data_IF_128050863192
#
_entry.id   IF_128050863192
#
_cell.length_a   1.000
_cell.length_b   1.000
_cell.length_c   1.000
_cell.angle_alpha   90.00
_cell.angle_beta   90.00
_cell.angle_gamma   90.00
#
_symmetry.space_group_name_H-M   'P 1'
#
loop_
_entity.id
_entity.type
_entity.pdbx_description
1 polymer ?
#
# COMPACT_ATOMS: atom_id res chain seq x y z
N UNK A 1 -2.73 10.45 7.70
CA UNK A 1 -4.18 10.35 7.25
C UNK A 1 -4.46 10.90 5.75
N UNK A 2 -5.06 9.66 5.56
CA UNK A 2 -5.21 9.36 3.98
C UNK A 2 -7.29 9.62 3.46
N UNK A 3 -7.45 10.23 2.99
CA UNK A 3 -8.37 10.22 2.34
C UNK A 3 -8.84 9.57 0.79
N UNK A 4 -9.80 9.17 0.16
CA UNK A 4 -9.84 8.15 -0.87
C UNK A 4 -11.14 8.69 -1.31
N UNK A 5 -11.40 9.32 -2.38
CA UNK A 5 -12.74 9.21 -2.98
C UNK A 5 -13.39 8.59 -3.86
N UNK A 6 -14.32 8.14 -3.66
CA UNK A 6 -14.93 7.14 -4.35
C UNK A 6 -16.61 7.65 -5.00
N UNK A 7 -16.27 8.03 -6.08
CA UNK A 7 -18.02 9.07 -6.23
C UNK A 7 -18.02 10.45 -5.32
N UNK A 8 -19.44 10.25 -4.82
CA UNK A 8 -19.69 11.29 -3.99
C UNK A 8 -19.05 10.69 -2.38
N UNK A 9 -18.11 9.40 -1.99
CA UNK A 9 -18.25 9.27 -0.59
C UNK A 9 -16.47 9.44 -0.43
N UNK A 10 -16.31 9.39 0.65
CA UNK A 10 -15.20 10.07 1.00
C UNK A 10 -14.65 9.12 2.64
N UNK A 11 -13.79 7.73 1.89
CA UNK A 11 -12.98 7.00 2.99
C UNK A 11 -11.90 7.84 3.70
N UNK A 12 -11.96 7.34 5.34
CA UNK A 12 -10.62 8.08 5.55
C UNK A 12 -9.97 7.15 6.04
N UNK A 13 -8.74 7.02 6.29
CA UNK A 13 -7.70 5.87 7.38
C UNK A 13 -6.78 6.33 7.99
N UNK A 14 -6.24 6.29 9.04
CA UNK A 14 -5.18 6.22 9.64
C UNK A 14 -4.13 5.36 8.85
N UNK A 15 -3.10 5.91 8.53
CA UNK A 15 -1.55 5.05 7.79
C UNK A 15 -0.48 5.38 8.84
N UNK A 16 0.23 4.80 8.71
CA UNK A 16 1.31 4.47 9.91
C UNK A 16 2.41 3.67 8.99
N UNK A 17 3.07 4.27 8.44
CA UNK A 17 4.16 3.77 7.40
C UNK A 17 5.49 3.31 8.01
N UNK A 18 6.17 2.16 7.96
CA UNK A 18 7.48 2.02 8.74
C UNK A 18 8.14 1.13 7.33
N UNK A 19 9.83 1.92 7.48
CA UNK A 19 10.91 1.67 6.20
C UNK A 19 12.04 1.28 7.18
N UNK A 20 12.68 0.16 6.37
CA UNK A 20 14.27 0.02 6.99
C UNK A 20 14.41 -0.37 5.40
N UNK A 21 16.07 -0.30 5.35
CA UNK A 21 17.27 -0.59 4.01
C UNK A 21 16.62 -2.36 3.56
N UNK A 22 16.76 -1.82 2.45
CA UNK A 22 16.37 -3.53 1.63
C UNK A 22 15.10 -3.62 1.58
N UNK A 23 14.76 -2.53 1.23
CA UNK A 23 13.43 -2.68 0.74
C UNK A 23 12.08 -3.31 1.54
N UNK A 24 12.54 -3.13 3.10
CA UNK A 24 11.50 -3.93 4.26
C UNK A 24 10.84 -2.63 4.50
N UNK A 25 9.10 -3.13 4.29
CA UNK A 25 8.05 -1.94 4.82
C UNK A 25 7.16 -2.45 5.17
N UNK A 26 6.64 -2.12 6.24
CA UNK A 26 4.90 -2.05 6.42
C UNK A 26 4.35 -1.15 6.83
N UNK A 27 2.67 -1.24 6.13
CA UNK A 27 2.14 -0.26 5.73
C UNK A 27 0.89 -0.29 6.34
N UNK A 28 0.75 -0.01 7.60
CA UNK A 28 -0.90 -0.22 8.31
C UNK A 28 -1.75 0.88 7.72
N UNK A 29 -3.12 -0.04 7.67
CA UNK A 29 -4.34 1.08 6.96
C UNK A 29 -5.18 1.20 7.78
N UNK A 30 -6.03 1.74 8.37
CA UNK A 30 -7.22 1.61 9.57
C UNK A 30 -8.02 2.70 8.86
N UNK A 31 -9.19 2.02 8.62
CA UNK A 31 -10.45 2.95 7.88
C UNK A 31 -10.52 3.12 9.25
N UNK A 32 -10.71 4.51 9.45
CA UNK A 32 -11.36 5.59 10.76
C UNK A 32 -12.92 5.47 10.92
N UNK A 33 -13.86 5.17 10.05
CA UNK A 33 -15.52 4.75 10.63
C UNK A 33 -15.95 3.40 11.18
N UNK A 34 -14.57 2.40 11.43
CA UNK A 34 -14.95 1.10 11.32
C UNK A 34 -14.23 0.16 11.80
N UNK A 35 -12.77 0.84 12.18
CA UNK A 35 -11.76 0.30 12.89
C UNK A 35 -10.79 -0.77 12.01
N UNK A 36 -11.31 -1.47 10.82
CA UNK A 36 -10.98 -1.92 9.75
C UNK A 36 -9.71 -1.57 9.79
N UNK A 37 -8.57 -2.60 10.00
CA UNK A 37 -7.00 -2.65 10.03
C UNK A 37 -6.72 -3.37 8.65
N UNK A 38 -5.91 -2.98 7.71
CA UNK A 38 -4.83 -3.82 6.65
C UNK A 38 -3.24 -3.77 7.02
N UNK A 39 -2.94 -4.52 6.44
CA UNK A 39 -1.61 -4.52 6.65
C UNK A 39 -0.83 -4.65 5.29
N UNK A 40 0.11 -4.11 5.17
CA UNK A 40 1.11 -4.35 3.53
C UNK A 40 2.19 -4.35 4.03
N UNK A 41 2.74 -5.97 4.05
CA UNK A 41 4.20 -5.85 4.41
C UNK A 41 4.86 -6.43 3.53
N UNK A 42 6.48 -5.87 3.58
CA UNK A 42 7.01 -6.78 2.85
C UNK A 42 8.53 -6.58 3.08
N UNK A 43 9.10 -7.88 3.16
CA UNK A 43 10.57 -8.42 3.50
C UNK A 43 11.06 -9.26 2.60
N UNK A 44 12.07 -9.89 2.70
CA UNK A 44 12.94 -10.59 2.25
C UNK A 44 12.14 -11.70 1.77
N UNK A 45 10.92 -12.21 2.21
CA UNK A 45 10.03 -13.37 1.76
C UNK A 45 9.16 -13.40 0.77
N UNK A 46 8.72 -11.64 0.45
CA UNK A 46 7.97 -11.15 -0.66
C UNK A 46 7.24 -9.94 -0.11
N UNK A 47 5.96 -10.26 -1.04
CA UNK A 47 4.85 -8.64 -0.06
C UNK A 47 3.29 -9.26 0.24
N UNK A 48 3.09 -9.08 1.56
CA UNK A 48 1.68 -9.54 2.27
C UNK A 48 0.85 -8.28 2.37
N UNK A 49 -0.61 -8.65 1.63
CA UNK A 49 -1.83 -7.92 2.49
C UNK A 49 -2.35 -8.78 3.47
N UNK A 50 -1.91 -8.23 4.53
CA UNK A 50 -2.49 -8.82 6.12
C UNK A 50 -3.99 -8.33 6.36
N UNK A 51 -5.17 -8.95 6.94
CA UNK A 51 -6.01 -8.64 7.73
C UNK A 51 -5.80 -9.40 9.11
N UNK A 52 -5.78 -8.81 9.92
CA UNK A 52 -5.19 -9.27 11.58
C UNK A 52 -6.57 -9.76 12.14
N UNK A 53 -7.28 -9.15 12.38
CA UNK A 53 -8.65 -9.09 12.39
C UNK A 53 -8.93 -10.95 12.17
N UNK A 54 -8.82 -11.69 11.22
CA UNK A 54 -9.66 -12.65 10.37
C UNK A 54 -8.18 -13.47 10.60
N UNK A 55 -6.76 -13.12 11.54
CA UNK A 55 -5.81 -14.05 11.39
C UNK A 55 -5.28 -14.68 9.59
N UNK A 56 -5.26 -13.75 8.79
CA UNK A 56 -5.59 -14.15 7.20
C UNK A 56 -4.40 -12.95 6.49
N UNK A 57 -3.18 -14.02 5.79
CA UNK A 57 -2.39 -13.26 5.06
C UNK A 57 -2.79 -13.92 3.27
N UNK A 58 -2.55 -12.70 2.98
CA UNK A 58 -2.24 -13.50 0.98
C UNK A 58 -1.08 -12.62 0.44
N UNK A 59 -0.15 -13.20 -0.20
CA UNK A 59 1.30 -12.99 -0.56
C UNK A 59 0.99 -12.85 -2.34
N UNK A 60 1.29 -11.65 -2.25
CA UNK A 60 1.46 -11.17 -4.34
C UNK A 60 2.73 -12.20 -4.55
N UNK A 61 2.00 -12.46 -5.62
CA UNK A 61 3.12 -13.20 -6.88
C UNK A 61 3.93 -12.58 -8.21
N UNK A 62 3.57 -11.19 -7.98
CA UNK A 62 4.00 -10.14 -8.26
C UNK A 62 5.21 -9.26 -7.78
N UNK A 63 5.95 -8.13 -8.96
CA UNK A 63 6.58 -7.64 -7.88
C UNK A 63 6.11 -6.31 -7.87
N UNK A 64 4.60 -6.24 -6.94
CA UNK A 64 4.36 -5.30 -6.74
C UNK A 64 4.48 -4.54 -5.73
N UNK A 65 4.80 -3.05 -5.21
CA UNK A 65 3.78 -2.74 -6.03
C UNK A 65 5.16 -1.68 -7.00
N UNK A 66 6.53 -2.55 -7.14
CA UNK A 66 7.56 -1.40 -8.16
C UNK A 66 6.85 -0.84 -9.36
N UNK A 67 5.82 -1.27 -9.63
CA UNK A 67 5.83 -0.92 -10.65
C UNK A 67 4.06 0.25 -11.26
N UNK A 68 3.95 0.76 -9.70
CA UNK A 68 3.12 1.66 -9.57
C UNK A 68 3.14 2.65 -8.39
N UNK A 69 2.50 3.62 -8.94
CA UNK A 69 2.64 4.69 -7.91
C UNK A 69 2.12 4.44 -6.41
N UNK A 70 2.60 5.15 -5.54
CA UNK A 70 2.44 5.10 -3.63
C UNK A 70 2.39 6.25 -2.98
N UNK A 71 0.80 6.56 -2.83
CA UNK A 71 1.37 7.66 -1.90
C UNK A 71 1.71 7.65 -0.49
N UNK A 72 1.84 6.86 -0.14
CA UNK A 72 1.99 6.57 1.63
C UNK A 72 3.88 5.76 1.12
N UNK A 73 3.98 5.46 0.47
CA UNK A 73 5.90 5.15 0.18
C UNK A 73 6.87 6.06 -0.58
N UNK A 74 7.63 6.73 0.87
CA UNK A 74 8.59 7.34 0.53
C UNK A 74 9.20 7.12 -0.65
N UNK A 75 10.30 6.19 -0.71
CA UNK A 75 10.86 5.34 -2.00
C UNK A 75 9.79 5.87 -3.42
N UNK A 76 8.28 5.34 -3.49
CA UNK A 76 8.08 5.55 -4.63
C UNK A 76 7.54 7.05 -4.95
N UNK A 77 7.48 8.10 -4.07
CA UNK A 77 7.63 9.59 -3.89
C UNK A 77 8.50 9.87 -4.45
N UNK A 78 10.03 9.80 -3.81
CA UNK A 78 11.49 10.54 -4.15
C UNK A 78 11.35 9.76 -5.88
N UNK A 79 11.22 8.43 -6.47
CA UNK A 79 11.40 8.10 -7.53
C UNK A 79 10.47 9.02 -8.22
N UNK A 80 9.29 9.24 -8.16
CA UNK A 80 8.30 9.88 -9.03
C UNK A 80 8.80 11.60 -8.93
N UNK A 81 9.43 12.02 -8.20
CA UNK A 81 9.70 13.22 -8.46
C UNK A 81 11.03 13.48 -8.84
N UNK A 82 12.25 12.08 -9.19
CA UNK A 82 13.61 12.23 -9.53
C UNK A 82 13.00 11.94 -11.31
N UNK A 83 11.89 11.56 -11.14
CA UNK A 83 11.48 11.04 -13.15
C UNK A 83 11.04 12.18 -13.69
N UNK A 84 12.36 13.15 -14.96
CA UNK A 84 11.88 14.14 -15.79
C UNK A 84 10.87 13.86 -16.35
N UNK A 85 10.45 13.05 -16.81
CA UNK A 85 9.01 12.82 -18.15
C UNK A 85 7.43 13.59 -17.35
N UNK A 86 7.27 14.47 -18.17
CA UNK A 86 5.97 14.92 -16.98
C UNK A 86 6.06 15.89 -15.76
N UNK A 87 7.71 15.79 -15.07
CA UNK A 87 7.49 16.39 -14.29
C UNK A 87 7.41 17.97 -14.48
N UNK A 88 6.58 18.34 -13.19
CA UNK A 88 7.01 20.45 -13.36
C UNK A 88 6.96 20.52 -11.33
N UNK A 89 7.77 21.65 -11.42
CA UNK A 89 8.26 22.32 -10.12
C UNK A 89 8.00 23.48 -9.82
N UNK A 90 7.10 23.88 -8.91
CA UNK A 90 6.76 24.81 -8.37
C UNK A 90 7.51 25.13 -7.04
N UNK A 91 8.13 26.69 -6.96
CA UNK A 91 8.51 26.76 -5.36
C UNK A 91 7.11 28.60 -5.00
N UNK A 92 6.62 27.91 -3.79
CA UNK A 92 5.87 29.28 -3.09
C UNK A 92 6.09 29.60 -2.04
N UNK A 93 5.56 30.25 -1.30
CA UNK A 93 5.61 30.93 -0.07
C UNK A 93 5.41 29.75 1.14
N UNK A 94 4.92 28.71 0.58
CA UNK A 94 4.61 27.69 2.02
C UNK A 94 5.71 26.87 1.61
N UNK A 95 6.99 26.58 0.58
CA UNK A 95 7.83 25.26 0.36
C UNK A 95 7.66 24.93 -1.42
N UNK A 96 7.96 23.68 -1.99
CA UNK A 96 8.01 23.84 -3.19
C UNK A 96 6.49 22.07 -3.19
N UNK A 97 6.27 22.10 -4.62
CA UNK A 97 5.30 21.67 -4.70
C UNK A 97 5.86 20.77 -6.60
N UNK A 98 6.00 19.61 -6.56
CA UNK A 98 6.22 18.90 -7.70
C UNK A 98 4.88 18.28 -8.14
N UNK A 99 4.64 18.33 -9.66
CA UNK A 99 3.61 17.53 -10.17
C UNK A 99 4.45 16.98 -10.64
N UNK A 100 3.57 15.29 -10.54
CA UNK A 100 4.19 13.97 -11.45
C UNK A 100 3.02 13.31 -12.28
N UNK A 101 3.39 12.66 -13.03
CA UNK A 101 2.89 11.29 -13.76
C UNK A 101 2.83 10.31 -12.88
N UNK A 102 1.48 9.37 -12.68
CA UNK A 102 1.20 8.39 -12.00
C UNK A 102 0.85 7.18 -12.82
N UNK A 103 1.20 6.12 -12.00
CA UNK A 103 0.53 4.68 -12.94
C UNK A 103 -0.06 3.60 -11.80
N UNK A 104 -1.07 3.74 -11.94
CA UNK A 104 -2.15 3.19 -11.48
C UNK A 104 -2.87 2.04 -12.04
N UNK A 105 -2.35 0.88 -12.05
CA UNK A 105 -3.16 0.02 -13.68
C UNK A 105 -4.40 -0.38 -13.60
N UNK A 106 -5.00 -0.43 -12.17
CA UNK A 106 -6.17 -0.60 -12.02
C UNK A 106 -7.09 0.31 -12.03
N UNK A 107 -6.93 1.63 -12.23
CA UNK A 107 -7.80 2.90 -12.36
C UNK A 107 -6.64 3.78 -12.66
N UNK A 108 -7.16 3.75 -14.49
CA UNK A 108 -6.85 4.99 -15.81
C UNK A 108 -6.97 6.19 -14.93
N UNK A 109 -8.29 6.63 -14.59
CA UNK A 109 -8.82 7.86 -14.19
C UNK A 109 -7.45 8.49 -13.32
N UNK A 110 -6.81 8.12 -13.02
CA UNK A 110 -5.49 8.84 -12.06
C UNK A 110 -4.37 9.00 -12.93
N UNK A 111 -4.08 10.19 -13.29
CA UNK A 111 -3.24 10.76 -14.16
C UNK A 111 -2.07 11.65 -14.03
N UNK A 112 -2.09 12.12 -12.75
CA UNK A 112 -0.72 12.94 -12.01
C UNK A 112 -1.02 13.25 -10.78
N UNK A 113 0.18 13.05 -9.59
CA UNK A 113 0.09 13.57 -8.60
C UNK A 113 1.07 14.98 -8.19
N UNK A 114 0.39 15.52 -7.16
CA UNK A 114 1.16 16.88 -6.74
C UNK A 114 1.45 16.33 -5.22
N UNK A 115 2.90 16.49 -5.04
CA UNK A 115 3.82 16.30 -3.84
C UNK A 115 4.29 17.19 -3.40
N UNK A 116 3.78 18.20 -2.14
CA UNK A 116 3.79 19.09 -1.78
C UNK A 116 4.81 19.02 -0.65
N UNK A 117 6.10 19.71 -0.49
CA UNK A 117 7.21 19.84 0.72
C UNK A 117 7.06 21.22 1.32
N UNK A 118 7.04 21.29 2.45
CA UNK A 118 7.63 22.20 3.21
C UNK A 118 8.83 22.70 2.83
N UNK A 119 9.18 24.17 3.62
CA UNK A 119 10.59 24.81 3.76
C UNK A 119 11.90 24.28 3.91
N UNK A 120 11.26 22.91 4.96
CA UNK A 120 12.78 21.59 5.45
C UNK A 120 12.53 21.00 4.25
N UNK A 121 12.01 20.82 3.12
CA UNK A 121 12.14 19.55 2.38
C UNK A 121 11.48 18.44 3.34
N UNK A 122 10.39 18.36 4.08
CA UNK A 122 9.39 17.38 4.73
C UNK A 122 7.94 17.33 4.04
N UNK A 123 7.56 16.55 3.62
CA UNK A 123 6.52 16.08 2.87
C UNK A 123 5.39 16.54 3.74
N UNK A 124 5.05 17.07 3.36
CA UNK A 124 3.19 17.41 3.71
C UNK A 124 2.30 17.03 2.97
N UNK A 125 1.16 17.00 2.15
CA UNK A 125 0.81 16.23 1.15
C UNK A 125 0.85 16.17 0.08
N UNK A 126 0.39 14.92 -0.14
CA UNK A 126 0.22 14.08 -1.35
C UNK A 126 -1.23 14.03 -2.28
N UNK A 127 -1.16 14.25 -3.02
CA UNK A 127 -2.80 14.37 -3.83
C UNK A 127 -2.35 13.79 -4.90
N UNK A 128 -3.33 12.39 -5.67
CA UNK A 128 -3.52 12.18 -6.57
C UNK A 128 -4.92 12.54 -7.33
N UNK A 129 -4.79 12.90 -8.35
CA UNK A 129 -5.47 13.66 -9.17
C UNK A 129 -6.34 12.97 -10.99
N UNK A 130 -7.21 13.24 -10.84
CA UNK A 130 -8.16 12.80 -12.25
C UNK A 130 -7.54 13.76 -13.42
N UNK A 131 -8.33 13.37 -14.55
CA UNK A 131 -7.97 14.35 -16.04
C UNK A 131 -8.51 15.52 -16.12
N UNK A 132 -9.18 16.18 -14.75
CA UNK A 132 -10.14 17.42 -15.00
C UNK A 132 -9.58 17.94 -13.30
N UNK A 133 -8.10 17.94 -13.02
CA UNK A 133 -7.67 18.10 -11.45
C UNK A 133 -8.53 17.89 -10.12
N UNK A 134 -9.52 17.20 -10.20
CA UNK A 134 -10.29 16.94 -8.44
C UNK A 134 -9.17 15.86 -8.21
N UNK A 135 -8.91 16.44 -7.24
CA UNK A 135 -8.35 15.23 -5.97
C UNK A 135 -9.03 13.98 -5.45
N UNK A 136 -8.40 12.32 -6.21
CA UNK A 136 -9.30 11.20 -6.08
C UNK A 136 -8.50 10.63 -4.28
N UNK A 137 -7.01 10.79 -4.28
CA UNK A 137 -6.85 10.80 -3.26
C UNK A 137 -5.90 11.80 -2.52
N UNK A 138 -5.82 11.93 -1.34
CA UNK A 138 -4.91 13.04 -0.65
C UNK A 138 -4.41 12.19 0.70
N UNK A 139 -3.30 12.46 1.13
CA UNK A 139 -2.69 11.70 1.89
C UNK A 139 -1.48 12.96 2.64
N UNK A 140 -1.70 13.27 3.94
CA UNK A 140 -1.23 13.99 4.78
C UNK A 140 -0.49 13.49 5.43
N UNK A 141 0.98 13.87 5.68
CA UNK A 141 1.91 13.39 6.31
C UNK A 141 1.71 14.24 7.85
N UNK A 142 1.67 14.00 8.60
CA UNK A 142 1.81 14.41 10.25
C UNK A 142 2.82 14.45 11.05
N UNK A 143 2.99 13.44 11.00
CA UNK A 143 4.42 13.12 11.14
C UNK A 143 5.67 11.95 10.57
N UNK A 144 6.56 12.26 10.58
CA UNK A 144 8.02 11.74 10.10
C UNK A 144 8.87 11.46 11.05
N UNK A 145 9.55 10.24 11.23
CA UNK A 145 10.73 10.48 12.61
C UNK A 145 11.73 9.37 11.54
N UNK A 146 12.94 9.87 11.85
CA UNK A 146 13.98 9.75 10.59
C UNK A 146 14.76 8.61 12.06
N UNK A 147 15.73 7.70 11.02
CA UNK A 147 16.46 6.89 11.35
C UNK A 147 15.70 5.84 13.09
N UNK A 148 14.75 6.37 12.74
CA UNK A 148 13.92 4.91 13.64
C UNK A 148 14.52 3.88 13.81
N UNK A 149 14.98 3.02 14.80
CA UNK A 149 15.28 1.42 14.89
C UNK A 149 14.31 0.62 15.11
N UNK A 150 14.20 -0.40 14.32
CA UNK A 150 13.44 -1.46 14.48
C UNK A 150 13.54 -2.63 15.68
N UNK A 151 12.68 -3.43 16.07
CA UNK A 151 13.29 -4.92 15.96
C UNK A 151 13.88 -5.73 14.77
N UNK A 152 14.55 -6.90 15.01
CA UNK A 152 14.72 -7.59 14.14
C UNK A 152 13.16 -8.45 13.47
N UNK A 153 12.44 -8.74 14.18
CA UNK A 153 11.19 -9.51 13.88
C UNK A 153 10.27 -8.34 13.56
N UNK A 154 10.39 -7.17 13.40
CA UNK A 154 9.52 -6.19 13.31
C UNK A 154 8.39 -6.31 11.77
N UNK A 155 9.17 -6.41 10.85
CA UNK A 155 8.79 -7.41 9.41
C UNK A 155 8.79 -8.17 9.28
N UNK A 156 8.62 -9.14 10.31
CA UNK A 156 8.35 -10.57 10.07
C UNK A 156 6.89 -10.89 9.64
N UNK A 157 6.36 -11.11 8.79
CA UNK A 157 4.48 -11.53 9.02
C UNK A 157 4.24 -12.06 10.73
N UNK A 158 4.94 -13.43 11.01
CA UNK A 158 4.78 -13.19 12.35
C UNK A 158 4.64 -12.01 13.61
N UNK A 159 4.91 -11.09 13.32
CA UNK A 159 4.78 -9.76 14.31
C UNK A 159 3.12 -9.36 14.06
N UNK A 160 3.02 -9.69 13.30
CA UNK A 160 0.96 -9.48 13.15
C UNK A 160 0.29 -10.43 12.99
N UNK A 161 0.57 -11.62 12.69
CA UNK A 161 -0.67 -12.60 12.87
C UNK A 161 -0.23 -13.83 13.07
N UNK A 162 -0.73 -14.95 13.67
CA UNK A 162 -0.04 -16.14 14.26
C UNK A 162 -0.24 -17.24 13.18
N UNK A 163 1.12 -17.21 12.38
CA UNK A 163 1.20 -17.94 10.57
C UNK A 163 1.18 -19.36 11.32
N UNK A 164 0.99 -19.96 12.77
CA UNK A 164 1.06 -21.41 12.64
C UNK A 164 -0.58 -22.03 11.96
N UNK A 165 -1.71 -21.28 12.63
CA UNK A 165 -2.66 -21.44 12.23
C UNK A 165 -3.11 -20.89 10.98
N UNK A 166 -2.84 -20.48 10.68
CA UNK A 166 -3.16 -19.76 8.89
C UNK A 166 -2.33 -20.50 8.16
N UNK A 167 -1.49 -21.51 8.43
CA UNK A 167 -0.79 -23.12 7.50
C UNK A 167 -2.01 -23.72 7.68
N UNK A 168 -2.26 -24.15 9.08
CA UNK A 168 -3.79 -24.94 9.08
C UNK A 168 -5.06 -25.22 8.36
N UNK A 169 -5.57 -23.90 8.48
CA UNK A 169 -6.56 -23.15 7.41
C UNK A 169 -6.18 -23.63 6.35
N UNK A 170 -4.87 -23.17 5.23
CA UNK A 170 -4.57 -23.34 4.05
C UNK A 170 -4.23 -24.65 3.83
N UNK A 171 -3.81 -25.50 4.21
CA UNK A 171 -4.05 -27.36 4.20
C UNK A 171 -5.01 -28.00 4.29
N UNK A 172 -5.98 -27.33 5.35
CA UNK A 172 -7.43 -28.02 4.66
C UNK A 172 -8.29 -27.32 3.47
N UNK A 173 -8.29 -26.06 3.52
CA UNK A 173 -9.13 -25.74 2.10
C UNK A 173 -8.52 -26.79 0.92
N UNK A 174 -7.28 -26.53 0.93
CA UNK A 174 -6.20 -27.86 -0.17
C UNK A 174 -7.02 -29.11 -0.31
N UNK A 175 -7.15 -29.90 0.75
CA UNK A 175 -7.40 -31.31 1.04
C UNK A 175 -8.89 -31.22 0.77
N UNK A 176 -9.90 -30.78 0.51
CA UNK A 176 -11.21 -30.96 0.39
C UNK A 176 -11.22 -30.68 -1.15
N UNK A 177 -10.58 -30.63 -1.98
CA UNK A 177 -10.70 -30.45 -3.64
C UNK A 177 -9.91 -31.65 -4.10
N UNK A 178 -9.82 -32.79 -4.16
CA UNK A 178 -9.10 -33.62 -4.13
C UNK A 178 -9.89 -35.03 -4.13
N UNK A 179 -11.60 -35.14 -3.40
CA UNK A 179 -12.10 -36.05 -3.24
C UNK A 179 -13.42 -35.92 -3.97
N UNK A 180 -13.27 -35.70 -5.24
CA UNK A 180 -14.50 -36.02 -6.31
C UNK A 180 -14.03 -36.25 -7.43
N UNK A 181 -13.61 -37.65 -7.81
CA UNK A 181 -13.42 -37.81 -9.58
C UNK A 181 -13.17 -38.98 -8.71
N UNK A 182 -14.20 -40.47 -9.60
CA UNK A 182 -14.24 -41.77 -9.81
C UNK A 182 -15.29 -42.92 -9.26
N UNK A 183 -16.50 -42.86 -9.98
CA UNK A 183 -16.68 -43.78 -10.31
C UNK A 183 -18.60 -43.66 -11.49
N UNK A 184 -18.01 -43.79 -12.87
CA UNK A 184 -18.84 -44.24 -13.49
C UNK A 184 -18.29 -45.42 -14.24
N UNK A 185 -18.56 -46.35 -13.96
CA UNK A 185 -18.60 -48.33 -14.38
C UNK A 185 -19.65 -48.12 -15.72
N UNK A 186 -19.33 -48.23 -16.60
CA UNK A 186 -20.52 -48.48 -17.61
C UNK A 186 -20.45 -49.77 -17.69
N UNK A 187 -21.53 -50.81 -17.62
CA UNK A 187 -21.64 -52.19 -18.21
C UNK A 187 -23.05 -51.89 -18.88
N UNK A 188 -22.72 -52.20 -19.87
CA UNK A 188 -24.07 -53.05 -21.03
C UNK A 188 -23.81 -51.56 -22.06
#
# INVERSE_FOLDING_TARGET
EMEITNNEDIYTYSVEVSFKEKDNYKVVLTNTSNDHTQVILRNSDGVYVVTPSLNKSFKFQSDWPYNNSQVYLLKSLIEDMSNEDGRSFEKNDKGYVFTTKVVYPNNEKLVKQSISLDKKLNIDVVRVLDKDNNTQIKMKYNRIDWNKGFSDDYFDLSSIIDVTEAREKSSVDNGNMNSNSNSNDNSN
#
